data_IF_143742468262
#
_entry.id   IF_143742468262
#
_cell.length_a   1.000
_cell.length_b   1.000
_cell.length_c   1.000
_cell.angle_alpha   90.00
_cell.angle_beta   90.00
_cell.angle_gamma   90.00
#
_symmetry.space_group_name_H-M   'P 1'
#
loop_
_entity.id
_entity.type
_entity.pdbx_description
1 polymer ?
#
# COMPACT_ATOMS: atom_id res chain seq x y z
N UNK A 1 -22.49 25.42 -6.39
CA UNK A 1 -22.47 24.70 -5.52
C UNK A 1 -23.53 23.59 -6.02
N UNK A 2 -24.93 23.99 -5.87
CA UNK A 2 -25.86 22.96 -6.56
C UNK A 2 -25.91 22.15 -7.36
N UNK A 3 -24.74 22.38 -8.82
CA UNK A 3 -24.56 21.60 -9.49
C UNK A 3 -23.11 20.76 -9.07
N UNK A 4 -22.35 20.98 -8.43
CA UNK A 4 -21.56 19.83 -7.77
C UNK A 4 -22.07 18.64 -6.99
N UNK A 5 -23.12 19.15 -6.13
CA UNK A 5 -24.33 18.65 -5.08
C UNK A 5 -25.08 17.48 -6.22
N UNK A 6 -25.77 17.67 -7.13
CA UNK A 6 -26.48 17.14 -8.26
C UNK A 6 -25.29 15.91 -8.94
N UNK A 7 -24.82 16.24 -9.23
CA UNK A 7 -23.21 15.13 -10.10
C UNK A 7 -22.60 13.90 -8.66
N UNK A 8 -22.65 14.64 -7.36
CA UNK A 8 -22.38 13.95 -6.24
C UNK A 8 -23.15 12.69 -6.06
N UNK A 9 -24.40 13.17 -6.17
CA UNK A 9 -25.25 12.73 -5.68
C UNK A 9 -26.40 11.57 -6.51
N UNK A 10 -26.23 10.56 -6.83
CA UNK A 10 -26.82 9.87 -7.96
C UNK A 10 -27.89 8.85 -7.94
N UNK A 11 -28.69 8.88 -8.59
CA UNK A 11 -30.09 8.00 -8.35
C UNK A 11 -29.54 6.37 -8.14
N UNK A 12 -28.08 6.21 -8.70
CA UNK A 12 -28.00 4.56 -8.62
C UNK A 12 -27.45 4.27 -6.98
N UNK A 13 -28.00 5.39 -6.38
CA UNK A 13 -27.67 4.95 -5.03
C UNK A 13 -29.02 5.42 -3.98
N UNK A 14 -29.99 4.63 -3.99
CA UNK A 14 -31.06 4.75 -3.60
C UNK A 14 -31.44 5.39 -1.88
N UNK A 15 -30.54 4.26 -1.37
CA UNK A 15 -30.74 4.77 -0.16
C UNK A 15 -29.69 5.29 0.36
N UNK A 16 -28.67 6.08 -0.53
CA UNK A 16 -27.57 6.64 0.03
C UNK A 16 -26.80 6.41 1.13
N UNK A 17 -26.08 4.60 0.76
CA UNK A 17 -25.68 3.55 1.64
C UNK A 17 -24.27 4.46 1.15
N UNK A 18 -23.70 3.89 0.10
CA UNK A 18 -22.51 3.88 -0.35
C UNK A 18 -21.71 5.58 0.00
N UNK A 19 -22.63 6.37 -0.54
CA UNK A 19 -22.68 7.94 0.43
C UNK A 19 -22.35 7.90 1.41
N UNK A 20 -23.10 7.33 2.41
CA UNK A 20 -22.99 7.61 4.10
C UNK A 20 -21.66 6.77 4.07
N UNK A 21 -21.18 5.85 3.81
CA UNK A 21 -20.06 4.73 4.26
C UNK A 21 -19.07 5.69 3.95
N UNK A 22 -19.10 6.42 2.34
CA UNK A 22 -17.71 7.33 1.96
C UNK A 22 -17.61 8.51 3.34
N UNK A 23 -18.90 9.29 3.74
CA UNK A 23 -18.53 10.13 4.54
C UNK A 23 -18.45 9.47 5.98
N UNK A 24 -18.30 8.57 6.70
CA UNK A 24 -18.01 7.72 7.83
C UNK A 24 -16.43 7.75 7.44
N UNK A 25 -16.13 6.70 6.16
CA UNK A 25 -14.93 6.59 5.82
C UNK A 25 -13.95 7.69 5.97
N UNK A 26 -14.29 8.94 5.42
CA UNK A 26 -13.68 10.02 5.61
C UNK A 26 -13.09 10.93 6.72
N UNK A 27 -14.69 10.38 7.37
CA UNK A 27 -14.12 11.26 9.08
C UNK A 27 -13.23 9.90 9.66
N UNK A 28 -13.33 8.95 9.46
CA UNK A 28 -12.40 7.92 10.07
C UNK A 28 -11.09 8.61 9.54
N UNK A 29 -10.63 8.60 8.02
CA UNK A 29 -9.52 8.83 7.55
C UNK A 29 -9.34 10.30 8.76
N UNK A 30 -9.78 11.29 8.91
CA UNK A 30 -9.71 12.54 9.34
C UNK A 30 -9.35 12.49 11.02
N UNK A 31 -10.20 11.38 11.73
CA UNK A 31 -9.85 11.05 12.97
C UNK A 31 -8.42 10.41 13.25
N UNK A 32 -8.16 9.32 12.40
CA UNK A 32 -6.93 8.70 12.79
C UNK A 32 -5.72 9.46 12.20
N UNK A 33 -5.92 10.31 11.31
CA UNK A 33 -4.33 11.28 10.66
C UNK A 33 -4.27 12.02 11.79
N UNK A 34 -5.67 12.79 12.50
CA UNK A 34 -5.17 13.57 13.47
C UNK A 34 -4.65 12.61 14.93
N UNK A 35 -4.88 11.93 14.73
CA UNK A 35 -4.21 10.60 16.07
C UNK A 35 -2.88 9.95 15.18
N UNK A 36 -2.09 10.50 14.17
CA UNK A 36 -1.02 10.25 13.91
C UNK A 36 -0.24 10.62 14.65
N UNK A 37 0.72 9.75 15.40
CA UNK A 37 2.16 9.71 16.20
C UNK A 37 2.24 8.65 17.16
N UNK A 38 2.64 8.84 18.72
CA UNK A 38 2.71 7.61 19.38
C UNK A 38 1.25 6.88 19.65
N UNK A 39 0.65 7.17 18.90
CA UNK A 39 -1.01 6.52 19.29
C UNK A 39 -1.58 5.40 17.94
N UNK A 40 -0.60 5.31 17.00
CA UNK A 40 -0.39 4.71 15.76
C UNK A 40 -1.50 4.78 14.73
N UNK A 41 -2.27 6.42 15.05
CA UNK A 41 -3.24 6.83 14.50
C UNK A 41 -4.71 5.96 14.87
N UNK A 42 -4.36 6.18 16.51
CA UNK A 42 -5.36 5.43 17.15
C UNK A 42 -5.60 3.87 17.37
N UNK A 43 -4.62 3.35 16.66
CA UNK A 43 -4.09 1.65 16.17
C UNK A 43 -3.38 1.12 17.45
N UNK A 44 -3.34 1.83 18.46
CA UNK A 44 -2.78 1.13 19.95
C UNK A 44 -3.73 1.57 21.20
N UNK A 45 -3.68 0.28 21.70
CA UNK A 45 -4.29 0.43 23.18
C UNK A 45 -4.15 1.51 23.76
N UNK A 46 -4.98 1.66 24.54
CA UNK A 46 -4.12 2.76 25.83
C UNK A 46 -4.65 1.78 27.12
N UNK A 47 -3.73 2.08 28.11
CA UNK A 47 -3.78 1.22 28.89
C UNK A 47 -5.08 0.63 29.89
N UNK A 48 -5.79 1.89 29.36
CA UNK A 48 -7.52 1.88 30.42
C UNK A 48 -8.62 1.02 29.36
N UNK A 49 -8.61 1.09 28.29
CA UNK A 49 -9.68 0.67 27.34
C UNK A 49 -8.85 -0.50 26.27
N UNK A 50 -8.47 -1.53 26.85
CA UNK A 50 -7.84 -2.47 25.77
C UNK A 50 -9.05 -3.28 24.89
N UNK A 51 -10.17 -3.75 25.86
CA UNK A 51 -11.64 -4.21 25.08
C UNK A 51 -11.91 -3.29 23.47
N UNK A 52 -12.44 -2.32 24.04
CA UNK A 52 -13.01 -1.11 22.96
C UNK A 52 -12.09 -0.89 22.06
N UNK A 53 -10.53 -0.73 22.48
CA UNK A 53 -9.16 -0.72 21.19
C UNK A 53 -9.94 -1.83 20.17
N UNK A 54 -10.27 -3.29 20.43
CA UNK A 54 -10.46 -4.29 19.75
C UNK A 54 -11.40 -4.02 18.35
N UNK A 55 -12.33 -3.89 19.23
CA UNK A 55 -14.45 -3.55 18.39
C UNK A 55 -14.27 -2.44 17.33
N UNK A 56 -13.22 -0.73 18.25
CA UNK A 56 -13.09 0.51 17.28
C UNK A 56 -12.37 -0.04 16.02
N UNK A 57 -11.19 -1.32 16.10
CA UNK A 57 -10.41 -1.22 15.06
C UNK A 57 -11.36 -2.07 13.95
N UNK A 58 -12.24 -3.41 14.55
CA UNK A 58 -12.83 -4.01 13.37
C UNK A 58 -13.92 -3.06 12.87
N UNK A 59 -14.46 -2.40 14.01
CA UNK A 59 -15.56 -1.17 13.39
C UNK A 59 -14.93 -0.55 12.16
N UNK A 60 -14.06 -0.08 12.18
CA UNK A 60 -13.07 0.87 11.70
C UNK A 60 -12.84 -0.18 9.88
N UNK A 61 -12.28 -1.27 10.06
CA UNK A 61 -11.77 -1.91 9.22
C UNK A 61 -13.22 -2.24 8.21
N UNK A 62 -14.55 -2.65 8.70
CA UNK A 62 -15.45 -3.22 8.27
C UNK A 62 -16.13 -1.99 7.52
N UNK A 63 -16.28 -0.79 8.14
CA UNK A 63 -16.64 0.56 7.53
C UNK A 63 -15.86 0.60 5.96
N UNK A 64 -14.56 0.01 5.69
CA UNK A 64 -13.80 0.56 4.88
C UNK A 64 -14.16 -0.59 3.55
N UNK A 65 -14.11 -1.99 4.06
CA UNK A 65 -14.63 -3.27 3.34
C UNK A 65 -16.01 -2.86 2.90
N UNK A 66 -17.10 -2.46 3.44
CA UNK A 66 -18.35 -2.15 3.17
C UNK A 66 -18.28 -0.92 2.09
N UNK A 67 -17.77 -0.01 2.60
CA UNK A 67 -17.05 1.34 1.24
C UNK A 67 -17.12 0.48 -0.22
N UNK A 68 -15.98 -0.24 -0.18
CA UNK A 68 -15.06 -1.02 -1.55
C UNK A 68 -16.57 -1.83 -2.08
N UNK A 69 -16.68 -2.75 -0.97
CA UNK A 69 -18.03 -3.16 -2.03
C UNK A 69 -19.69 -2.72 -2.19
N UNK A 70 -19.64 -1.59 -1.81
CA UNK A 70 -20.93 -0.69 -1.87
C UNK A 70 -20.63 -0.17 -3.61
N UNK A 71 -19.92 0.48 -3.37
CA UNK A 71 -19.06 0.61 -5.14
C UNK A 71 -19.39 -0.13 -6.32
N UNK A 72 -19.77 -1.48 -6.31
CA UNK A 72 -20.10 -2.37 -6.90
C UNK A 72 -21.91 -2.13 -7.45
N UNK A 73 -22.59 -1.33 -6.95
CA UNK A 73 -23.92 -0.88 -7.11
C UNK A 73 -23.76 -0.22 -8.30
N UNK A 74 -23.00 0.70 -8.68
CA UNK A 74 -22.63 1.86 -10.04
C UNK A 74 -22.39 1.08 -11.10
N UNK A 75 -23.55 1.29 -11.91
CA UNK A 75 -23.58 0.97 -13.55
C UNK A 75 -21.75 1.92 -13.93
N UNK A 76 -20.74 1.30 -14.87
CA UNK A 76 -19.57 1.94 -15.10
C UNK A 76 -19.33 1.84 -16.63
N UNK A 77 -18.76 2.41 -17.19
CA UNK A 77 -18.43 1.28 -18.69
C UNK A 77 -17.51 0.06 -18.43
N UNK A 78 -17.74 -1.12 -19.52
CA UNK A 78 -17.43 -1.88 -19.14
C UNK A 78 -15.95 -1.80 -20.39
N UNK A 79 -15.28 -1.08 -20.58
CA UNK A 79 -13.92 -0.99 -21.50
C UNK A 79 -13.54 0.47 -20.74
N UNK A 80 -12.15 0.15 -20.49
CA UNK A 80 -11.48 1.52 -20.52
C UNK A 80 -11.20 2.73 -21.52
N UNK A 81 -11.74 3.44 -21.33
CA UNK A 81 -11.35 4.84 -21.98
C UNK A 81 -10.08 5.42 -21.97
N UNK A 82 -8.68 4.75 -23.06
CA UNK A 82 -7.78 5.14 -22.33
C UNK A 82 -7.13 6.22 -23.43
N UNK A 83 -8.29 7.17 -24.07
CA UNK A 83 -8.27 8.71 -24.22
C UNK A 83 -8.26 9.65 -23.68
N UNK A 84 -9.12 9.34 -22.40
CA UNK A 84 -9.56 10.35 -21.91
C UNK A 84 -8.82 10.00 -20.38
N UNK A 85 -7.62 9.81 -19.82
CA UNK A 85 -7.19 9.61 -18.91
C UNK A 85 -7.87 8.67 -17.76
N UNK A 86 -6.83 8.58 -16.20
CA UNK A 86 -7.78 7.93 -15.45
C UNK A 86 -9.09 7.64 -14.91
N UNK A 87 -9.60 7.17 -15.30
CA UNK A 87 -11.41 7.25 -14.88
C UNK A 87 -11.64 5.67 -14.62
N UNK A 88 -12.20 5.59 -13.56
CA UNK A 88 -12.59 4.65 -13.04
C UNK A 88 -13.46 2.78 -13.65
N UNK A 89 -12.50 2.33 -13.70
CA UNK A 89 -13.24 0.78 -14.58
C UNK A 89 -13.24 -0.34 -14.19
N UNK A 90 -14.13 -1.26 -14.31
CA UNK A 90 -14.40 -2.56 -13.92
C UNK A 90 -13.50 -3.52 -12.73
N UNK A 91 -12.43 -3.78 -13.65
CA UNK A 91 -11.37 -4.47 -13.74
C UNK A 91 -10.32 -3.32 -12.73
N UNK A 92 -10.14 -1.90 -12.23
CA UNK A 92 -9.65 -1.19 -11.44
C UNK A 92 -10.28 -1.54 -9.87
N UNK A 93 -11.79 -1.32 -10.02
CA UNK A 93 -12.58 -1.46 -8.68
C UNK A 93 -12.26 -2.49 -8.16
N UNK A 94 -11.95 -3.85 -9.11
CA UNK A 94 -11.80 -5.26 -8.25
C UNK A 94 -10.38 -5.15 -7.33
N UNK A 95 -9.22 -4.27 -8.73
CA UNK A 95 -7.98 -4.15 -8.27
C UNK A 95 -7.64 -3.21 -6.68
N UNK A 96 -8.82 -2.52 -6.32
CA UNK A 96 -9.38 -1.41 -5.25
C UNK A 96 -9.71 -1.87 -4.13
N UNK A 97 -10.63 -3.11 -4.50
CA UNK A 97 -10.95 -3.84 -3.50
C UNK A 97 -10.22 -4.70 -2.83
N UNK A 98 -9.21 -5.12 -3.69
CA UNK A 98 -8.22 -6.71 -3.22
C UNK A 98 -7.14 -6.04 -2.56
N UNK A 99 -6.27 -4.57 -3.16
CA UNK A 99 -5.14 -4.14 -2.61
C UNK A 99 -6.24 -3.36 -1.24
N UNK A 100 -7.14 -2.53 -0.99
CA UNK A 100 -7.57 -2.28 0.24
C UNK A 100 -7.90 -3.33 1.46
N UNK A 101 -8.48 -4.70 0.71
CA UNK A 101 -8.26 -5.95 1.53
C UNK A 101 -6.99 -6.05 2.23
N UNK A 102 -5.86 -6.30 1.54
CA UNK A 102 -4.66 -6.49 1.80
C UNK A 102 -3.78 -5.10 3.08
N UNK A 103 -4.56 -4.54 3.18
CA UNK A 103 -4.14 -3.50 4.21
C UNK A 103 -4.68 -3.97 5.52
N UNK A 104 -5.95 -3.98 5.59
CA UNK A 104 -7.06 -4.29 6.12
C UNK A 104 -6.90 -5.46 6.68
N UNK A 105 -6.66 -6.38 6.14
CA UNK A 105 -6.32 -7.82 6.62
C UNK A 105 -5.37 -7.86 7.65
N UNK A 106 -3.71 -7.08 7.32
CA UNK A 106 -2.94 -7.28 7.82
C UNK A 106 -3.08 -6.49 9.33
N UNK A 107 -3.73 -5.67 9.13
CA UNK A 107 -4.46 -4.74 10.88
C UNK A 107 -5.04 -5.81 11.58
N UNK A 108 -5.84 -6.65 10.47
CA UNK A 108 -6.99 -7.77 11.37
C UNK A 108 -6.00 -8.69 11.96
N UNK A 109 -5.11 -9.06 11.37
CA UNK A 109 -3.66 -9.85 11.82
C UNK A 109 -2.97 -9.28 13.27
N UNK A 110 -2.78 -7.98 12.77
CA UNK A 110 -2.16 -7.12 13.70
C UNK A 110 -2.98 -7.87 15.26
N UNK A 111 -4.17 -6.92 15.25
CA UNK A 111 -5.02 -6.92 16.22
C UNK A 111 -5.79 -7.88 16.70
N UNK A 112 -5.89 -9.33 16.37
CA UNK A 112 -5.81 -10.86 16.84
C UNK A 112 -4.60 -11.15 17.03
N UNK A 113 -3.38 -10.94 16.67
CA UNK A 113 -2.49 -11.08 17.10
C UNK A 113 -2.00 -10.49 18.67
N UNK A 114 -2.41 -9.09 18.91
CA UNK A 114 -2.09 -8.67 20.00
C UNK A 114 -3.08 -8.84 21.04
N UNK A 115 -4.03 -9.56 20.33
CA UNK A 115 -5.24 -10.11 21.40
C UNK A 115 -4.88 -11.39 21.92
N UNK A 116 -4.64 -12.37 20.92
CA UNK A 116 -3.91 -13.57 21.46
C UNK A 116 -2.68 -13.48 22.15
N UNK A 117 -2.02 -12.70 22.16
CA UNK A 117 -0.85 -12.54 23.13
C UNK A 117 -0.97 -11.91 24.34
N UNK A 118 -2.07 -11.41 24.44
CA UNK A 118 -2.59 -10.52 25.82
C UNK A 118 -3.23 -12.05 27.02
N UNK A 119 -3.77 -13.28 26.12
CA UNK A 119 -4.17 -14.08 26.35
C UNK A 119 -3.03 -15.25 26.89
N UNK A 120 -1.60 -15.28 26.20
CA UNK A 120 -0.79 -16.36 26.53
C UNK A 120 0.57 -15.85 27.29
N UNK A 121 0.72 -15.91 27.99
CA UNK A 121 2.10 -15.89 29.03
C UNK A 121 3.28 -16.47 28.10
N UNK A 122 2.83 -16.90 27.16
CA UNK A 122 4.55 -17.47 26.19
C UNK A 122 5.04 -16.58 25.53
N UNK A 123 6.11 -16.00 26.01
CA UNK A 123 7.43 -15.06 25.20
C UNK A 123 7.78 -15.96 23.94
N UNK A 124 8.26 -16.63 23.69
CA UNK A 124 8.77 -17.25 22.86
C UNK A 124 7.86 -17.91 21.08
N UNK A 125 6.76 -17.80 21.06
CA UNK A 125 6.09 -18.86 20.17
C UNK A 125 5.34 -17.60 19.19
N UNK A 126 6.03 -16.40 19.21
CA UNK A 126 5.12 -15.01 18.53
C UNK A 126 5.77 -14.84 17.72
N UNK A 127 6.57 -14.13 17.71
CA UNK A 127 7.87 -13.07 16.69
C UNK A 127 7.50 -14.16 15.24
N UNK A 128 7.10 -15.34 14.94
CA UNK A 128 7.40 -16.22 13.30
C UNK A 128 5.93 -15.98 12.97
N UNK A 129 4.60 -16.04 13.35
CA UNK A 129 3.63 -16.35 13.35
C UNK A 129 3.15 -14.89 12.64
N UNK A 130 3.26 -14.04 12.49
CA UNK A 130 3.12 -12.50 12.28
C UNK A 130 3.94 -12.66 10.49
N UNK A 131 4.87 -12.82 10.27
CA UNK A 131 5.33 -12.64 8.69
C UNK A 131 4.83 -13.47 8.03
N UNK A 132 4.06 -15.10 8.66
CA UNK A 132 3.99 -15.77 7.66
C UNK A 132 2.03 -15.49 7.71
N UNK A 133 1.85 -15.26 8.46
CA UNK A 133 0.49 -14.55 8.32
C UNK A 133 0.24 -13.64 7.06
N UNK A 134 1.00 -12.14 7.20
CA UNK A 134 1.38 -11.51 6.07
C UNK A 134 1.65 -11.88 4.86
N UNK A 135 2.59 -12.74 5.11
CA UNK A 135 3.46 -13.38 3.25
C UNK A 135 1.78 -14.11 2.67
N UNK A 136 0.98 -15.04 3.39
CA UNK A 136 -0.35 -15.43 3.01
C UNK A 136 -1.33 -14.23 2.52
N UNK A 137 -1.43 -13.23 3.19
CA UNK A 137 -2.23 -12.53 2.65
C UNK A 137 -1.76 -11.74 1.84
N UNK A 138 -0.36 -11.45 1.52
CA UNK A 138 0.33 -10.71 0.05
C UNK A 138 0.44 -12.12 -1.31
N UNK A 139 0.37 -12.74 -0.61
CA UNK A 139 0.17 -13.70 -2.19
C UNK A 139 -0.81 -14.05 -2.50
N UNK A 140 -1.67 -13.98 -1.56
CA UNK A 140 -3.45 -14.27 -1.61
C UNK A 140 -4.14 -13.14 -2.24
N UNK A 141 -3.53 -11.75 -2.18
CA UNK A 141 -4.34 -11.02 -3.14
C UNK A 141 -3.72 -11.02 -4.18
N UNK A 142 -2.18 -11.35 -4.21
CA UNK A 142 -1.49 -11.05 -6.01
C UNK A 142 -2.73 -11.97 -6.93
N UNK A 143 -2.71 -13.52 -6.16
CA UNK A 143 -3.89 -14.08 -7.08
C UNK A 143 -4.96 -14.08 -7.24
N UNK A 144 -5.37 -13.19 -6.24
CA UNK A 144 -6.57 -13.11 -6.36
C UNK A 144 -6.68 -11.61 -7.19
N UNK A 145 -5.70 -10.63 -7.26
CA UNK A 145 -5.53 -9.72 -8.63
C UNK A 145 -5.37 -9.87 -9.81
N UNK A 146 -4.70 -11.48 -9.76
CA UNK A 146 -4.28 -11.43 -11.24
C UNK A 146 -5.43 -12.42 -11.59
N UNK A 147 -6.53 -12.86 -11.00
CA UNK A 147 -8.11 -13.21 -11.11
C UNK A 147 -8.65 -12.25 -11.90
N UNK A 148 -8.76 -11.25 -11.48
CA UNK A 148 -9.82 -10.08 -11.45
C UNK A 148 -8.75 -9.44 -12.93
N UNK A 149 -7.82 -9.72 -13.07
CA UNK A 149 -7.48 -9.39 -14.04
C UNK A 149 -7.42 -9.94 -15.66
N UNK A 150 -7.28 -11.64 -15.40
CA UNK A 150 -7.73 -12.17 -16.44
C UNK A 150 -9.70 -12.18 -16.70
N UNK A 151 -10.05 -11.97 -15.90
CA UNK A 151 -11.64 -11.89 -15.60
C UNK A 151 -12.18 -10.80 -16.86
N UNK A 152 -11.03 -9.87 -17.22
CA UNK A 152 -11.64 -8.80 -18.24
C UNK A 152 -10.37 -8.93 -19.26
N UNK A 153 -9.86 -10.12 -19.61
CA UNK A 153 -9.29 -10.63 -20.99
C UNK A 153 -9.64 -9.38 -21.91
N UNK A 154 -10.78 -9.63 -22.27
CA UNK A 154 -11.62 -8.57 -23.30
C UNK A 154 -11.20 -7.31 -23.51
N UNK A 155 -11.04 -6.80 -22.67
CA UNK A 155 -10.39 -5.33 -22.09
C UNK A 155 -8.97 -5.50 -21.08
N UNK A 156 -7.76 -5.90 -21.79
CA UNK A 156 -6.65 -5.93 -20.94
C UNK A 156 -6.13 -4.48 -20.74
N UNK A 157 -5.93 -4.18 -19.66
CA UNK A 157 -4.99 -3.20 -18.78
C UNK A 157 -4.27 -2.86 -18.30
N UNK A 158 -2.65 -2.71 -18.70
CA UNK A 158 -1.85 -2.65 -17.81
C UNK A 158 -1.83 -1.41 -16.87
N UNK A 159 -2.46 -1.61 -15.53
CA UNK A 159 -2.73 -0.26 -15.21
C UNK A 159 -1.95 1.28 -15.21
N UNK A 160 -0.60 1.16 -14.71
CA UNK A 160 0.29 2.23 -14.53
C UNK A 160 1.20 2.15 -15.58
N UNK A 161 1.00 1.06 -16.37
CA UNK A 161 1.80 1.11 -17.74
C UNK A 161 1.26 2.34 -18.93
N UNK A 162 0.03 2.01 -18.49
CA UNK A 162 -0.93 2.38 -19.92
C UNK A 162 -1.30 3.92 -19.31
N UNK A 163 -0.05 4.45 -18.16
CA UNK A 163 -0.94 5.86 -17.67
C UNK A 163 -0.57 6.91 -18.42
N UNK A 164 -1.15 7.65 -18.76
CA UNK A 164 -1.03 8.88 -19.83
C UNK A 164 0.17 10.09 -18.70
N UNK A 165 0.61 9.46 -18.50
CA UNK A 165 2.23 10.05 -17.54
C UNK A 165 3.50 9.78 -17.80
N UNK A 166 4.12 10.97 -17.55
CA UNK A 166 6.02 10.97 -17.59
C UNK A 166 6.30 9.24 -17.51
N UNK A 167 7.24 8.68 -17.80
CA UNK A 167 8.39 7.78 -17.62
C UNK A 167 8.45 7.98 -16.29
N UNK A 168 9.12 8.99 -15.50
CA UNK A 168 9.68 9.35 -14.42
C UNK A 168 8.33 9.21 -13.46
N UNK A 169 7.34 9.70 -13.71
CA UNK A 169 6.11 9.57 -12.73
C UNK A 169 5.21 7.65 -12.64
N UNK A 170 5.42 6.93 -13.44
CA UNK A 170 4.94 5.47 -13.86
C UNK A 170 5.77 4.77 -12.81
N UNK A 171 7.05 5.55 -13.01
CA UNK A 171 8.28 4.42 -12.63
C UNK A 171 8.40 4.76 -10.92
N UNK A 172 8.11 6.25 -10.53
CA UNK A 172 8.12 6.33 -9.09
C UNK A 172 6.65 5.96 -8.64
N UNK A 173 5.10 5.88 -9.38
CA UNK A 173 4.31 4.83 -9.05
C UNK A 173 4.30 3.00 -8.63
N UNK A 174 5.05 2.78 -9.96
CA UNK A 174 5.93 0.97 -9.62
C UNK A 174 6.31 0.67 -8.33
N UNK A 175 7.29 1.69 -8.06
CA UNK A 175 8.55 1.40 -7.12
C UNK A 175 7.84 1.68 -5.32
N UNK A 176 6.40 3.09 -5.52
CA UNK A 176 5.82 2.86 -4.38
C UNK A 176 5.14 1.76 -4.08
N UNK A 177 4.87 0.76 -4.94
CA UNK A 177 3.82 -0.11 -4.98
C UNK A 177 4.44 -1.49 -4.41
N UNK A 178 5.81 -1.44 -4.90
CA UNK A 178 6.30 -2.75 -4.11
C UNK A 178 7.36 -2.18 -2.80
N UNK A 179 7.30 -0.95 -2.64
CA UNK A 179 7.70 -0.66 -1.35
C UNK A 179 6.73 -1.10 -0.01
N UNK A 180 5.28 -0.34 -0.36
CA UNK A 180 3.88 -0.73 0.30
C UNK A 180 3.75 -2.34 0.69
N UNK A 181 4.30 -2.76 -0.79
CA UNK A 181 4.02 -4.35 -0.58
C UNK A 181 5.12 -4.95 0.90
N UNK A 182 6.20 -4.79 0.27
CA UNK A 182 7.49 -4.24 1.20
C UNK A 182 7.41 -4.18 3.08
N UNK A 183 6.44 -3.80 3.31
CA UNK A 183 5.99 -3.16 4.51
C UNK A 183 4.67 -4.03 4.76
N UNK A 184 4.49 -4.63 3.89
CA UNK A 184 2.92 -5.70 4.59
C UNK A 184 3.65 -6.70 4.75
N UNK A 185 5.03 -7.55 4.08
CA UNK A 185 5.31 -8.33 3.84
C UNK A 185 6.37 -9.06 5.42
N UNK A 186 6.94 -7.55 5.56
CA UNK A 186 7.56 -7.68 6.93
C UNK A 186 7.05 -7.62 8.20
N UNK A 187 5.83 -7.23 8.11
CA UNK A 187 4.69 -7.48 9.25
C UNK A 187 5.26 -6.76 10.38
N UNK A 188 5.03 -5.26 9.60
CA UNK A 188 5.01 -4.05 11.22
C UNK A 188 3.55 -3.92 11.65
N UNK A 189 3.95 -4.07 13.36
CA UNK A 189 3.31 -4.42 13.94
C UNK A 189 2.20 -2.96 14.25
N UNK A 190 3.25 -1.70 13.76
CA UNK A 190 1.77 -0.50 13.42
C UNK A 190 1.50 -0.82 12.17
N UNK A 191 0.04 -0.50 12.72
CA UNK A 191 -1.07 0.18 11.89
C UNK A 191 -1.55 1.13 10.67
N UNK A 192 -0.80 2.35 11.47
CA UNK A 192 -0.77 3.63 10.37
C UNK A 192 -0.16 3.49 9.49
N UNK A 193 0.58 2.38 8.73
CA UNK A 193 1.13 2.32 7.25
C UNK A 193 0.43 1.45 6.49
N UNK A 194 -0.25 0.83 7.21
CA UNK A 194 -1.50 -0.21 5.99
C UNK A 194 -2.36 0.39 6.41
N UNK A 195 -2.95 1.14 7.50
CA UNK A 195 -4.22 2.47 7.18
C UNK A 195 -4.09 3.43 5.80
N UNK A 196 -2.61 4.21 5.58
CA UNK A 196 -2.49 4.71 4.93
C UNK A 196 -2.50 4.30 3.67
N UNK A 197 -2.08 3.15 3.35
CA UNK A 197 -2.05 2.36 1.96
C UNK A 197 -3.91 2.29 1.37
N UNK A 198 -4.42 1.72 2.42
CA UNK A 198 -6.05 1.96 2.22
C UNK A 198 -6.47 3.15 1.62
N UNK A 199 -6.15 4.15 2.52
CA UNK A 199 -6.25 5.53 2.42
C UNK A 199 -5.72 5.86 0.83
N UNK A 200 -4.33 5.23 0.24
CA UNK A 200 -4.27 6.11 -0.82
C UNK A 200 -4.74 5.09 -2.26
N UNK A 201 -5.59 3.61 -1.61
CA UNK A 201 -6.19 3.30 -3.03
C UNK A 201 -7.69 3.54 -3.06
N UNK A 202 -8.09 3.87 -1.91
CA UNK A 202 -9.77 4.33 -1.56
C UNK A 202 -9.73 5.55 -2.31
N UNK A 203 -8.95 6.61 -1.81
CA UNK A 203 -9.21 8.21 -2.47
C UNK A 203 -8.68 8.48 -4.38
N UNK A 204 -7.74 7.53 -4.45
CA UNK A 204 -7.30 7.57 -5.53
C UNK A 204 -8.59 6.83 -6.61
N UNK A 205 -9.27 5.49 -6.25
CA UNK A 205 -10.78 5.31 -6.51
C UNK A 205 -11.96 6.22 -6.68
N UNK A 206 -11.71 7.06 -5.32
CA UNK A 206 -12.34 8.12 -5.87
C UNK A 206 -12.07 9.68 -6.57
N UNK A 207 -11.07 9.78 -6.40
CA UNK A 207 -10.61 10.76 -7.86
C UNK A 207 -10.73 10.18 -9.06
N UNK A 208 -10.45 8.62 -9.56
CA UNK A 208 -11.58 8.42 -10.76
C UNK A 208 -12.32 8.15 -10.96
N UNK A 209 -13.49 8.11 -10.17
CA UNK A 209 -14.85 8.67 -10.21
C UNK A 209 -15.19 10.52 -10.13
N UNK A 210 -14.40 10.91 -9.51
CA UNK A 210 -14.61 12.43 -9.63
C UNK A 210 -14.38 12.52 -11.37
N UNK A 211 -13.10 11.95 -11.78
CA UNK A 211 -12.46 12.40 -13.58
C UNK A 211 -13.90 11.82 -14.11
N UNK A 212 -14.74 10.77 -13.75
CA UNK A 212 -15.43 10.38 -14.76
C UNK A 212 -16.51 11.15 -14.59
N UNK A 213 -17.02 11.99 -13.28
CA UNK A 213 -18.27 12.81 -13.50
C UNK A 213 -17.73 13.92 -14.41
N UNK A 214 -16.48 14.48 -14.56
CA UNK A 214 -15.57 15.61 -14.92
C UNK A 214 -15.90 16.47 -14.40
N UNK A 215 -15.45 16.08 -12.81
CA UNK A 215 -15.12 16.91 -11.35
C UNK A 215 -13.77 17.57 -11.57
N UNK A 216 -12.77 17.01 -11.67
CA UNK A 216 -11.54 17.18 -11.91
C UNK A 216 -10.83 16.28 -12.95
N UNK A 217 -9.77 17.28 -14.00
CA UNK A 217 -8.74 16.70 -14.78
C UNK A 217 -8.13 15.32 -13.88
N UNK A 218 -7.29 14.79 -15.71
CA UNK A 218 -6.65 13.73 -15.57
C UNK A 218 -5.14 14.35 -14.50
N UNK A 219 -4.93 15.88 -14.90
CA UNK A 219 -3.70 15.76 -14.57
C UNK A 219 -3.48 15.91 -12.69
N UNK A 220 -4.78 16.80 -12.83
CA UNK A 220 -4.88 16.64 -10.94
C UNK A 220 -4.53 15.30 -10.21
N UNK A 221 -5.69 14.61 -11.05
CA UNK A 221 -5.40 12.87 -10.44
C UNK A 221 -4.30 12.55 -10.25
N UNK A 222 -3.58 12.65 -11.39
CA UNK A 222 -1.77 11.89 -11.28
C UNK A 222 -1.09 12.64 -10.29
N UNK A 223 -1.25 14.40 -9.93
CA UNK A 223 -0.43 14.80 -9.15
C UNK A 223 -1.00 14.06 -7.61
N UNK A 224 -2.35 14.38 -7.08
CA UNK A 224 -3.21 13.91 -6.32
C UNK A 224 -2.31 12.50 -5.68
N UNK A 225 -2.80 11.50 -6.87
CA UNK A 225 -1.92 9.86 -6.46
C UNK A 225 -0.03 10.34 -6.40
N UNK A 226 0.31 11.03 -6.73
CA UNK A 226 1.97 11.29 -6.28
C UNK A 226 1.84 11.54 -5.19
N UNK A 227 1.21 12.75 -4.74
CA UNK A 227 1.23 13.55 -3.22
C UNK A 227 0.50 12.42 -2.15
N UNK A 228 -0.35 11.47 -2.67
CA UNK A 228 -0.63 10.11 -1.59
C UNK A 228 0.57 9.27 -1.19
N UNK A 229 1.14 9.00 -2.59
CA UNK A 229 2.17 8.28 -2.31
C UNK A 229 3.29 8.83 -1.06
N UNK A 230 3.72 9.84 -1.70
CA UNK A 230 4.65 11.05 -0.66
C UNK A 230 4.24 10.89 0.74
N UNK A 231 2.99 11.46 0.64
CA UNK A 231 1.99 11.17 2.03
C UNK A 231 2.55 9.88 2.87
N UNK A 232 2.66 8.68 2.12
CA UNK A 232 2.65 7.26 2.37
C UNK A 232 4.02 7.54 3.10
N UNK A 233 4.91 7.68 2.21
CA UNK A 233 6.27 7.57 2.52
C UNK A 233 6.97 8.56 3.60
N UNK A 234 6.50 9.39 4.10
CA UNK A 234 6.78 10.51 4.75
C UNK A 234 5.90 9.91 6.21
N UNK A 235 5.13 9.31 6.20
CA UNK A 235 4.63 8.48 7.34
C UNK A 235 5.56 7.53 7.21
N UNK A 236 6.08 6.74 6.59
CA UNK A 236 7.27 5.34 6.90
C UNK A 236 8.62 6.44 7.57
N UNK A 237 8.93 7.24 6.97
CA UNK A 237 10.18 7.90 7.32
C UNK A 237 9.71 8.08 9.15
N UNK A 238 8.72 9.08 9.51
CA UNK A 238 8.26 9.41 10.67
C UNK A 238 8.24 8.16 11.78
N UNK A 239 7.81 7.16 11.11
CA UNK A 239 7.50 5.90 12.04
C UNK A 239 9.24 5.02 12.13
N UNK A 240 9.91 5.60 11.27
CA UNK A 240 11.54 5.05 11.34
C UNK A 240 11.90 6.02 12.16
N UNK A 241 12.05 7.20 12.51
CA UNK A 241 12.65 8.32 13.54
C UNK A 241 12.50 8.20 14.86
N UNK A 242 10.59 8.26 14.72
CA UNK A 242 10.06 8.04 16.47
C UNK A 242 10.16 7.40 16.84
N UNK A 243 9.81 6.02 16.22
CA UNK A 243 9.45 4.97 16.93
C UNK A 243 11.04 3.72 16.87
N UNK A 244 11.75 3.40 18.08
CA UNK A 244 12.60 2.90 18.23
C UNK A 244 12.92 1.13 17.66
N UNK A 245 11.61 0.83 18.18
CA UNK A 245 11.86 -0.57 17.33
C UNK A 245 11.42 -0.98 16.20
N UNK A 246 10.57 0.55 15.41
CA UNK A 246 10.10 -0.76 14.21
C UNK A 246 11.38 0.54 13.04
N UNK A 247 12.44 1.05 13.63
CA UNK A 247 13.37 0.95 12.55
C UNK A 247 13.87 0.06 11.64
N UNK A 248 14.40 -0.50 12.08
CA UNK A 248 14.88 -2.08 11.48
C UNK A 248 14.26 -2.39 10.38
N UNK A 249 12.79 -2.72 11.04
CA UNK A 249 12.02 -3.31 9.99
C UNK A 249 11.25 -2.28 8.76
N UNK A 250 11.45 -1.38 9.18
CA UNK A 250 10.63 -0.26 8.10
C UNK A 250 12.40 -0.47 7.07
N UNK A 251 13.40 -0.30 7.40
CA UNK A 251 14.53 -0.41 6.43
C UNK A 251 14.75 -1.58 5.82
N UNK A 252 13.98 -2.58 6.59
CA UNK A 252 14.00 -4.33 5.42
C UNK A 252 12.92 -4.01 4.89
N UNK A 253 12.19 -3.56 4.87
CA UNK A 253 10.56 -3.55 4.36
C UNK A 253 11.10 -2.54 3.05
N UNK A 254 11.79 -1.17 3.14
CA UNK A 254 12.56 -0.42 2.04
C UNK A 254 13.27 -1.38 1.29
N UNK A 255 14.41 -2.02 1.46
CA UNK A 255 15.26 -3.19 1.01
C UNK A 255 14.46 -3.92 0.33
N UNK A 256 13.78 -4.44 1.34
CA UNK A 256 13.12 -5.60 -0.01
C UNK A 256 11.91 -5.39 -1.03
N UNK A 257 11.14 -4.05 -0.61
CA UNK A 257 10.38 -3.77 -1.84
C UNK A 257 11.70 -2.65 -3.47
N UNK A 258 12.26 -2.52 -2.86
CA UNK A 258 13.18 -1.99 -3.95
C UNK A 258 14.25 -3.12 -4.59
N UNK A 259 14.41 -4.06 -3.81
CA UNK A 259 14.80 -4.92 -4.35
C UNK A 259 13.79 -5.83 -5.35
N UNK A 260 12.65 -5.81 -4.93
CA UNK A 260 11.51 -6.47 -5.75
C UNK A 260 11.10 -5.79 -6.72
N UNK A 261 11.36 -4.60 -6.93
CA UNK A 261 10.85 -3.56 -8.15
C UNK A 261 12.53 -3.57 -8.95
N UNK A 262 13.45 -3.73 -8.83
CA UNK A 262 14.74 -3.99 -9.26
C UNK A 262 14.47 -5.59 -10.38
N UNK A 263 14.16 -6.23 -9.17
CA UNK A 263 13.77 -7.83 -9.73
C UNK A 263 13.32 -8.24 -11.02
N UNK A 264 11.76 -7.56 -10.68
CA UNK A 264 10.54 -7.27 -11.39
C UNK A 264 10.74 -6.49 -12.75
N UNK A 265 11.11 -5.22 -12.40
CA UNK A 265 11.13 -4.32 -13.63
C UNK A 265 12.19 -4.55 -14.34
N UNK A 266 13.39 -4.33 -13.72
CA UNK A 266 15.00 -5.21 -14.13
C UNK A 266 15.10 -6.41 -15.36
N UNK A 267 14.73 -7.65 -14.58
CA UNK A 267 14.65 -8.80 -14.69
C UNK A 267 13.84 -9.62 -15.01
N UNK A 268 12.77 -8.49 -15.16
CA UNK A 268 11.14 -9.27 -15.66
C UNK A 268 10.79 -10.85 -14.73
N UNK A 269 11.77 -10.65 -13.81
CA UNK A 269 11.34 -11.87 -12.84
C UNK A 269 10.19 -12.30 -11.90
N UNK A 270 9.77 -13.28 -12.24
CA UNK A 270 7.88 -13.78 -11.76
C UNK A 270 7.69 -13.35 -10.22
N UNK A 271 6.55 -12.22 -10.39
CA UNK A 271 6.66 -11.92 -9.15
C UNK A 271 6.36 -13.11 -7.33
N UNK A 272 5.28 -13.89 -7.89
CA UNK A 272 5.38 -14.60 -6.85
C UNK A 272 6.89 -15.30 -6.60
N UNK A 273 7.92 -15.76 -7.15
CA UNK A 273 9.24 -16.40 -6.80
C UNK A 273 10.10 -14.97 -6.10
N UNK A 274 9.97 -13.75 -6.73
CA UNK A 274 10.59 -12.86 -6.05
C UNK A 274 9.98 -12.68 -4.85
N UNK A 275 8.32 -12.48 -4.39
CA UNK A 275 7.60 -12.26 -3.10
C UNK A 275 8.12 -13.76 -2.12
N UNK A 276 8.24 -14.72 -2.58
CA UNK A 276 8.72 -15.90 -1.35
C UNK A 276 9.92 -16.36 -1.52
N UNK A 277 10.79 -15.46 -2.23
CA UNK A 277 12.24 -15.74 -2.03
C UNK A 277 12.68 -14.54 -0.95
N UNK A 278 11.95 -13.21 -1.17
CA UNK A 278 12.58 -12.04 -0.15
C UNK A 278 11.46 -12.67 1.07
N UNK A 279 10.49 -13.26 1.51
CA UNK A 279 9.77 -13.91 2.65
C UNK A 279 10.56 -14.78 3.33
N UNK A 280 11.17 -16.08 2.53
CA UNK A 280 12.75 -16.41 3.30
C UNK A 280 13.13 -15.90 3.73
N UNK A 281 14.18 -14.68 2.90
CA UNK A 281 15.22 -13.88 3.58
C UNK A 281 14.66 -12.95 4.66
N UNK A 282 13.25 -12.89 4.59
CA UNK A 282 13.05 -12.25 5.82
C UNK A 282 12.75 -12.79 6.89
N UNK A 283 12.31 -14.13 7.01
CA UNK A 283 12.21 -14.90 7.72
C UNK A 283 13.72 -15.68 8.70
N UNK A 284 14.49 -15.82 7.70
CA UNK A 284 15.62 -16.49 8.38
C UNK A 284 17.00 -15.74 8.21
N UNK A 285 16.91 -14.66 7.84
CA UNK A 285 18.16 -13.86 8.00
C UNK A 285 18.04 -12.53 8.43
N UNK A 286 16.31 -11.95 8.56
CA UNK A 286 16.75 -10.18 9.36
C UNK A 286 15.82 -10.57 10.81
N UNK A 287 15.05 -11.72 10.53
CA UNK A 287 14.26 -11.25 11.94
C UNK A 287 14.80 -12.29 13.02
N UNK A 288 15.24 -13.22 12.79
CA UNK A 288 16.10 -14.20 13.94
C UNK A 288 17.46 -13.08 14.63
N UNK A 289 17.78 -11.86 13.30
CA UNK A 289 19.00 -10.86 13.78
C UNK A 289 18.40 -9.86 14.82
N UNK A 290 17.21 -9.44 14.02
CA UNK A 290 16.77 -8.62 15.56
C UNK A 290 16.29 -8.77 16.50
N UNK A 291 15.60 -10.21 16.84
CA UNK A 291 15.35 -10.75 18.02
C UNK A 291 16.65 -11.18 18.61
N UNK A 292 17.55 -11.50 17.96
CA UNK A 292 18.97 -11.63 19.40
C UNK A 292 19.49 -10.17 19.18
N UNK A 293 19.10 -9.20 19.17
CA UNK A 293 19.87 -8.02 19.43
C UNK A 293 19.52 -7.35 20.87
N UNK A 294 18.23 -8.26 21.07
CA UNK A 294 17.78 -7.98 22.72
C UNK A 294 19.21 -8.62 23.58
N UNK A 295 20.05 -9.33 22.60
CA UNK A 295 20.70 -10.64 23.75
C UNK A 295 22.57 -10.82 23.54
N UNK A 296 22.77 -9.71 22.74
CA UNK A 296 24.25 -9.77 22.86
C UNK A 296 24.71 -9.10 21.34
N UNK A 297 26.37 -8.31 22.33
CA UNK A 297 27.13 -7.29 22.19
C UNK A 297 28.02 -7.97 20.56
N UNK A 298 27.62 -8.92 20.14
CA UNK A 298 28.54 -9.51 18.80
C UNK A 298 27.22 -9.13 17.83
N UNK A 299 26.11 -9.11 18.16
CA UNK A 299 25.26 -8.61 16.70
C UNK A 299 25.12 -7.12 16.43
N UNK A 300 25.93 -6.06 17.35
CA UNK A 300 26.37 -4.77 17.04
C UNK A 300 27.37 -5.15 16.03
N UNK A 301 28.29 -5.90 15.99
CA UNK A 301 29.28 -6.10 15.22
C UNK A 301 28.56 -6.67 13.45
N UNK A 302 27.37 -7.10 13.76
CA UNK A 302 26.60 -7.51 12.19
C UNK A 302 26.15 -6.28 11.99
N UNK A 303 25.72 -5.75 12.72
CA UNK A 303 25.22 -4.39 12.64
C UNK A 303 26.03 -3.54 12.29
N UNK A 304 27.05 -3.29 12.15
CA UNK A 304 28.38 -2.41 11.43
C UNK A 304 28.62 -2.73 10.42
N UNK A 305 28.09 -3.79 9.75
CA UNK A 305 27.86 -4.65 8.63
C UNK A 305 26.40 -4.07 7.85
N UNK A 306 25.71 -4.14 9.00
CA UNK A 306 24.31 -3.23 8.18
C UNK A 306 24.44 -1.99 8.27
N UNK A 307 25.63 -0.91 8.51
CA UNK A 307 25.84 0.34 8.31
C UNK A 307 26.23 0.22 7.09
N UNK A 308 26.58 -0.94 6.29
CA UNK A 308 26.63 -0.81 5.00
C UNK A 308 25.35 -0.41 4.28
N UNK A 309 23.90 -0.14 5.01
CA UNK A 309 22.46 0.75 5.05
C UNK A 309 22.97 1.61 3.96
N UNK A 310 23.88 2.28 4.10
CA UNK A 310 24.52 3.77 3.10
C UNK A 310 24.54 3.24 1.59
N UNK A 311 25.47 2.22 1.58
CA UNK A 311 25.27 1.58 0.08
C UNK A 311 24.06 0.85 -0.28
N UNK A 312 23.64 0.57 0.04
CA UNK A 312 21.71 0.08 -0.02
C UNK A 312 21.09 1.35 -0.50
N UNK A 313 20.45 2.10 0.52
CA UNK A 313 20.15 3.49 -0.03
C UNK A 313 20.98 4.00 -1.06
N UNK A 314 22.19 4.40 -0.98
CA UNK A 314 22.61 4.89 -2.04
C UNK A 314 22.95 4.50 -3.33
N UNK A 315 23.03 2.92 -3.42
CA UNK A 315 22.55 2.36 -4.79
C UNK A 315 21.29 2.62 -5.15
N UNK A 316 20.16 2.43 -4.17
CA UNK A 316 18.68 2.38 -4.19
C UNK A 316 18.09 4.05 -4.80
N UNK A 317 19.12 4.80 -4.55
CA UNK A 317 18.83 6.21 -4.98
C UNK A 317 19.33 6.35 -6.72
N UNK A 318 20.93 5.51 -7.06
CA UNK A 318 21.27 5.46 -7.90
C UNK A 318 21.08 4.65 -8.70
N UNK A 319 20.14 3.58 -8.68
CA UNK A 319 19.11 2.88 -9.26
C UNK A 319 18.06 3.35 -9.56
N UNK A 320 17.45 4.04 -8.64
CA UNK A 320 15.86 5.42 -9.14
C UNK A 320 16.60 6.35 -9.86
N UNK A 321 17.76 7.14 -9.99
CA UNK A 321 18.17 8.09 -10.71
C UNK A 321 18.42 7.47 -12.10
N UNK A 322 19.66 6.51 -11.89
CA UNK A 322 19.90 5.86 -13.37
C UNK A 322 18.61 5.29 -14.22
N UNK A 323 17.52 4.87 -13.37
CA UNK A 323 16.38 4.42 -13.97
C UNK A 323 15.76 5.40 -14.65
N UNK A 324 15.54 6.93 -13.92
CA UNK A 324 15.07 7.76 -14.46
C UNK A 324 15.91 8.66 -15.41
N UNK A 325 17.27 8.67 -15.57
CA UNK A 325 18.10 8.88 -16.60
C UNK A 325 17.88 8.02 -18.14
N UNK A 326 17.87 6.61 -18.03
CA UNK A 326 17.27 5.67 -19.05
C UNK A 326 16.46 5.89 -19.04
N UNK A 327 14.77 5.90 -18.78
CA UNK A 327 13.86 6.52 -19.10
C UNK A 327 13.69 8.04 -19.70
N UNK A 328 14.40 8.92 -19.16
CA UNK A 328 14.56 10.34 -20.10
C UNK A 328 15.56 10.59 -20.97
N UNK A 329 16.48 9.28 -21.24
CA UNK A 329 17.60 8.95 -22.46
C UNK A 329 16.48 8.31 -23.75
N UNK A 330 15.76 7.12 -23.13
CA UNK A 330 14.84 6.81 -24.51
C UNK A 330 14.03 7.20 -24.60
N UNK A 331 13.27 8.27 -24.01
CA UNK A 331 12.09 8.86 -24.40
C UNK A 331 12.91 9.83 -25.88
N UNK A 332 14.03 10.57 -25.52
CA UNK A 332 14.79 11.61 -26.49
C UNK A 332 15.21 11.11 -27.54
N UNK A 333 15.92 9.89 -27.57
CA UNK A 333 16.09 9.34 -29.02
C UNK A 333 15.03 8.77 -29.92
N UNK A 334 13.22 8.43 -29.44
CA UNK A 334 12.59 8.25 -30.02
C UNK A 334 12.00 9.71 -30.78
N UNK A 335 12.40 10.96 -30.55
CA UNK A 335 11.72 11.76 -31.41
C UNK A 335 12.89 12.39 -32.16
N UNK A 336 13.92 12.20 -32.34
CA UNK A 336 15.38 12.31 -32.81
C UNK A 336 15.29 11.77 -34.56
N UNK A 337 14.31 10.86 -34.25
CA UNK A 337 14.31 9.52 -35.01
C UNK A 337 12.94 9.98 -36.23
N UNK A 338 12.19 10.36 -35.42
CA UNK A 338 10.96 11.28 -36.96
C UNK A 338 10.60 12.35 -37.09
N UNK A 339 11.83 13.18 -36.76
CA UNK A 339 12.36 14.57 -37.91
C UNK A 339 13.48 14.09 -38.44
#
# INVERSE_FOLDING_TARGET
>A
MKQIQQKLFTKEDPYHVHKTLGLVALSSYIYRISNFGASDMGFSPTKESSDDFYVITLLTLLVHVCLNISSFEFHIPAKRIQSDGGRIWPQYRFHSLVFSCRGLLCIALNAFYYNALKSSQSPLGSSFTLPHGNYLIVIATMIIGDIASNYWVQYPSNSIRDLKASPVIKYYFSVMQFLATGVSLVGLRRCSLHYYMVMVVQVTAFLMTLRRKNLVSHETNVILYALLLAGGFVVGIYETYVWDPAQELLWISAFLGMTAAVLRILCGMNKYVIWTMLHIVNCYCFLPSIQSQEANLHSMILLSLVRIRWLGVSATMIMVLGGLWRSYFSSTQIKSISD
#
